data_IF_290899441705
#
_entry.id   IF_290899441705
#
_cell.length_a   1.000
_cell.length_b   1.000
_cell.length_c   1.000
_cell.angle_alpha   90.00
_cell.angle_beta   90.00
_cell.angle_gamma   90.00
#
_symmetry.space_group_name_H-M   'P 1'
#
loop_
_entity.id
_entity.type
_entity.pdbx_description
1 polymer ?
#
# COMPACT_ATOMS: atom_id res chain seq x y z
N UNK A 1 -15.57 5.59 -33.29
CA UNK A 1 -15.66 5.60 -32.15
C UNK A 1 -15.01 4.19 -31.09
N UNK A 2 -14.20 3.79 -31.43
CA UNK A 2 -12.76 2.57 -31.21
C UNK A 2 -12.39 3.51 -30.01
N UNK A 3 -11.66 5.14 -30.37
CA UNK A 3 -10.75 5.85 -29.76
C UNK A 3 -11.61 5.40 -27.54
N UNK A 4 -12.77 5.87 -27.45
CA UNK A 4 -13.18 6.27 -25.67
C UNK A 4 -13.04 4.57 -25.22
N UNK A 5 -13.54 3.74 -26.20
CA UNK A 5 -13.80 2.58 -24.83
C UNK A 5 -12.25 1.50 -24.96
N UNK A 6 -11.58 2.25 -25.47
CA UNK A 6 -9.89 1.47 -25.19
C UNK A 6 -9.62 2.12 -23.58
N UNK A 7 -9.80 3.67 -24.10
CA UNK A 7 -9.16 4.72 -22.92
C UNK A 7 -10.07 4.06 -21.36
N UNK A 8 -11.04 4.01 -21.28
CA UNK A 8 -11.86 3.77 -20.52
C UNK A 8 -11.35 2.24 -19.42
N UNK A 9 -11.18 1.14 -20.73
CA UNK A 9 -10.85 0.16 -20.24
C UNK A 9 -9.41 0.14 -19.71
N UNK A 10 -8.62 1.08 -20.30
CA UNK A 10 -7.00 1.31 -19.58
C UNK A 10 -7.12 1.68 -18.35
N UNK A 11 -8.20 2.62 -18.05
CA UNK A 11 -8.34 3.33 -16.55
C UNK A 11 -8.87 2.27 -15.80
N UNK A 12 -9.72 2.00 -16.02
CA UNK A 12 -10.53 0.48 -15.32
C UNK A 12 -9.33 -0.50 -14.91
N UNK A 13 -8.27 -0.61 -15.53
CA UNK A 13 -7.45 -1.47 -15.67
C UNK A 13 -5.90 -0.51 -13.88
N UNK A 14 -5.75 0.26 -14.13
CA UNK A 14 -5.17 1.52 -13.71
C UNK A 14 -5.82 1.43 -12.05
N UNK A 15 -7.22 1.84 -12.16
CA UNK A 15 -7.49 2.31 -11.00
C UNK A 15 -7.58 0.75 -10.15
N UNK A 16 -8.06 -0.38 -10.84
CA UNK A 16 -8.12 -1.58 -10.27
C UNK A 16 -6.28 -2.28 -9.61
N UNK A 17 -5.50 -1.37 -10.44
CA UNK A 17 -3.93 -1.87 -9.89
C UNK A 17 -3.69 -1.71 -8.67
N UNK A 18 -4.10 0.53 -8.79
CA UNK A 18 -3.91 1.12 -7.53
C UNK A 18 -4.82 0.30 -6.24
N UNK A 19 -5.68 0.16 -6.09
CA UNK A 19 -6.33 -0.51 -5.70
C UNK A 19 -5.93 -1.72 -5.04
N UNK A 20 -5.34 -2.49 -5.62
CA UNK A 20 -4.17 -3.56 -5.23
C UNK A 20 -3.35 -3.51 -4.88
N UNK A 21 -2.28 -3.01 -4.88
CA UNK A 21 -0.92 -1.87 -4.58
C UNK A 21 -1.84 -1.05 -3.61
N UNK A 22 -3.10 -0.35 -3.01
CA UNK A 22 -3.20 0.42 -1.53
C UNK A 22 -3.40 -0.65 -0.85
N UNK A 23 -4.40 -2.31 -0.94
CA UNK A 23 -4.95 -3.36 -0.42
C UNK A 23 -3.78 -3.85 0.40
N UNK A 24 -2.89 -4.33 -0.79
CA UNK A 24 -1.50 -4.77 -0.31
C UNK A 24 -0.78 -4.03 1.25
N UNK A 25 -0.23 -2.92 0.47
CA UNK A 25 0.03 -1.85 1.41
C UNK A 25 -0.27 -1.49 3.20
N UNK A 26 -1.63 -1.70 2.87
CA UNK A 26 -2.82 -1.63 4.32
C UNK A 26 -2.60 -2.90 5.08
N UNK A 27 -2.53 -4.01 4.62
CA UNK A 27 -2.44 -5.16 5.04
C UNK A 27 -1.18 -5.38 5.57
N UNK A 28 0.02 -4.77 5.14
CA UNK A 28 1.14 -5.44 5.79
C UNK A 28 1.48 -3.94 6.91
N UNK A 29 0.74 -3.18 6.73
CA UNK A 29 0.59 -1.96 7.63
C UNK A 29 0.00 -2.50 9.19
N UNK A 30 -0.99 -3.37 8.62
CA UNK A 30 -1.89 -3.75 9.85
C UNK A 30 -1.23 -5.06 10.67
N UNK A 31 -0.54 -5.81 9.44
CA UNK A 31 0.32 -6.90 10.44
C UNK A 31 1.39 -6.60 11.08
N UNK A 32 2.29 -5.32 10.78
CA UNK A 32 3.27 -4.83 11.64
C UNK A 32 2.66 -4.42 12.68
N UNK A 33 1.64 -3.94 12.62
CA UNK A 33 1.30 -3.02 13.94
C UNK A 33 0.72 -4.29 15.13
N UNK A 34 0.05 -5.03 14.52
CA UNK A 34 -0.19 -6.56 15.68
C UNK A 34 0.92 -6.98 16.10
N UNK A 35 1.79 -6.92 15.32
CA UNK A 35 3.35 -7.70 15.72
C UNK A 35 3.97 -7.22 16.69
N UNK A 36 3.99 -5.81 16.77
CA UNK A 36 4.16 -4.73 17.37
C UNK A 36 3.50 -4.92 18.55
N UNK A 37 2.58 -4.63 18.85
CA UNK A 37 1.81 -5.17 19.92
C UNK A 37 1.99 -6.24 20.63
N UNK A 38 2.13 -7.31 20.30
CA UNK A 38 2.50 -8.62 20.85
C UNK A 38 3.60 -8.32 21.24
N UNK A 39 4.74 -8.22 20.52
CA UNK A 39 6.22 -8.23 20.95
C UNK A 39 6.43 -7.14 22.20
N UNK A 40 5.69 -5.88 21.98
CA UNK A 40 5.75 -5.06 23.02
C UNK A 40 5.29 -5.98 24.31
N UNK A 41 4.12 -6.50 24.55
CA UNK A 41 3.35 -7.59 25.34
C UNK A 41 4.61 -8.47 26.09
N UNK A 42 5.36 -9.11 25.16
CA UNK A 42 6.16 -9.80 24.88
C UNK A 42 7.63 -9.36 26.24
N UNK A 43 7.84 -8.25 26.11
CA UNK A 43 8.93 -7.51 26.35
C UNK A 43 9.88 -7.81 25.45
N UNK A 44 9.99 -8.39 24.11
CA UNK A 44 10.31 -8.16 22.83
C UNK A 44 10.65 -7.04 22.15
N UNK A 45 11.51 -6.10 23.20
CA UNK A 45 11.52 -4.81 22.48
C UNK A 45 12.25 -4.67 21.29
N UNK A 46 13.25 -5.42 20.81
CA UNK A 46 14.20 -5.09 19.66
C UNK A 46 13.30 -6.23 18.48
N UNK A 47 12.50 -6.82 19.06
CA UNK A 47 11.87 -7.57 17.72
C UNK A 47 10.71 -5.88 17.23
N UNK A 48 9.83 -5.32 18.52
CA UNK A 48 9.13 -4.61 18.29
C UNK A 48 9.34 -3.51 17.45
N UNK A 49 10.91 -2.94 17.74
CA UNK A 49 11.33 -2.01 16.86
C UNK A 49 11.72 -2.43 15.45
N UNK A 50 12.12 -3.88 15.71
CA UNK A 50 12.16 -4.41 14.31
C UNK A 50 11.02 -4.22 12.90
N UNK A 51 10.02 -4.35 13.37
CA UNK A 51 8.81 -4.85 13.48
C UNK A 51 8.01 -2.91 13.03
N UNK A 52 8.49 -1.98 13.76
CA UNK A 52 8.29 -0.58 13.62
C UNK A 52 9.03 0.17 12.24
N UNK A 53 10.14 -0.60 11.76
CA UNK A 53 11.08 -0.18 10.51
C UNK A 53 10.36 -0.42 9.42
N UNK A 54 9.66 -1.82 9.58
CA UNK A 54 8.81 -2.63 8.47
C UNK A 54 7.41 -1.54 8.39
N UNK A 55 7.41 -1.40 9.18
CA UNK A 55 5.95 -0.80 9.27
C UNK A 55 6.01 0.71 8.55
N UNK A 56 7.21 1.22 9.20
CA UNK A 56 7.62 2.85 8.71
C UNK A 56 7.76 2.81 6.82
N UNK A 57 8.44 1.37 6.24
CA UNK A 57 8.76 1.34 4.96
C UNK A 57 7.90 1.05 4.27
N UNK A 58 6.90 0.08 4.65
CA UNK A 58 5.07 0.07 4.08
C UNK A 58 4.71 1.59 3.58
N UNK A 59 4.32 2.52 5.05
CA UNK A 59 3.86 3.45 4.87
C UNK A 59 4.65 4.60 3.75
N UNK A 60 5.91 4.34 3.50
CA UNK A 60 6.67 5.04 2.93
C UNK A 60 6.23 4.50 1.39
N UNK A 61 6.02 3.17 0.89
CA UNK A 61 5.57 2.69 0.06
C UNK A 61 4.33 3.19 -0.29
N UNK A 62 3.19 3.24 0.86
CA UNK A 62 2.11 3.69 0.24
C UNK A 62 1.81 5.06 -0.22
N UNK A 63 2.71 6.32 -0.15
CA UNK A 63 3.16 7.23 -0.30
C UNK A 63 3.68 7.64 -1.71
N UNK A 64 4.16 6.33 -2.26
CA UNK A 64 5.14 5.97 -3.30
C UNK A 64 3.83 5.96 -4.18
N UNK A 65 2.83 4.84 -3.88
CA UNK A 65 2.14 4.47 -4.68
C UNK A 65 1.00 5.63 -4.90
N UNK A 66 0.55 6.48 -4.18
CA UNK A 66 -0.21 7.65 -4.23
C UNK A 66 0.23 8.47 -5.08
N UNK A 67 1.48 8.89 -5.00
CA UNK A 67 2.37 9.90 -6.26
C UNK A 67 2.36 9.60 -7.27
N UNK A 68 1.72 8.09 -7.72
CA UNK A 68 1.89 7.64 -9.45
C UNK A 68 0.79 8.30 -9.65
N UNK A 69 1.01 9.26 -10.99
CA UNK A 69 -0.04 9.99 -11.67
C UNK A 69 -1.18 9.24 -12.27
N UNK A 70 -2.45 9.10 -11.91
CA UNK A 70 -3.49 8.56 -12.77
C UNK A 70 -3.54 9.59 -13.61
N UNK A 71 -3.16 8.09 -14.57
CA UNK A 71 -3.42 8.94 -15.80
C UNK A 71 -4.91 9.49 -16.54
N UNK A 72 -4.83 10.87 -16.01
CA UNK A 72 -6.09 11.39 -16.43
C UNK A 72 -5.88 11.95 -17.63
N UNK A 73 -6.50 11.29 -18.64
CA UNK A 73 -6.21 11.56 -19.88
C UNK A 73 -6.20 13.24 -19.96
N UNK A 74 -5.32 13.61 -20.63
CA UNK A 74 -5.35 15.03 -21.35
C UNK A 74 -6.24 15.34 -22.81
#
# INVERSE_FOLDING_TARGET
MFGTTVQEAEVGTEAGKLQADLRDVFSKILSHARRIDMTMTLGEGTEALGQLRELEAYLERGLEVLSKPLAYGS
#
